data_IF_018947529525
#
_entry.id   IF_018947529525
#
_cell.length_a   1.000
_cell.length_b   1.000
_cell.length_c   1.000
_cell.angle_alpha   90.00
_cell.angle_beta   90.00
_cell.angle_gamma   90.00
#
_symmetry.space_group_name_H-M   'P 1'
#
loop_
_entity.id
_entity.type
_entity.pdbx_description
1 polymer ?
#
# COMPACT_ATOMS: atom_id res chain seq x y z
N UNK A 1 -24.48 -14.58 -1.21
CA UNK A 1 -25.18 -14.02 -0.51
C UNK A 1 -23.90 -13.97 0.72
N UNK A 2 -24.07 -12.31 0.89
CA UNK A 2 -22.74 -12.83 2.68
C UNK A 2 -23.52 -13.04 3.66
N UNK A 3 -23.11 -14.08 4.18
CA UNK A 3 -23.69 -14.69 5.21
C UNK A 3 -22.93 -13.73 6.72
N UNK A 4 -22.80 -12.75 6.99
CA UNK A 4 -22.72 -12.02 8.24
C UNK A 4 -23.29 -12.52 9.22
N UNK A 5 -23.28 -12.47 10.19
CA UNK A 5 -23.65 -12.69 11.41
C UNK A 5 -23.46 -11.74 12.52
N UNK A 6 -22.12 -10.61 12.28
CA UNK A 6 -22.11 -9.58 13.14
C UNK A 6 -20.90 -9.12 12.52
N UNK A 7 -21.50 -7.75 13.18
CA UNK A 7 -19.50 -6.90 13.32
C UNK A 7 -19.06 -5.86 13.96
N UNK A 8 -17.68 -5.76 13.65
CA UNK A 8 -17.32 -5.00 15.01
C UNK A 8 -16.60 -3.45 14.06
N UNK A 9 -17.30 -2.20 14.50
CA UNK A 9 -16.16 -1.46 13.78
C UNK A 9 -15.11 -0.73 14.26
N UNK A 10 -14.06 -0.75 14.31
CA UNK A 10 -12.90 -0.20 15.06
C UNK A 10 -12.03 1.27 14.69
N UNK A 11 -12.31 2.00 15.12
CA UNK A 11 -11.86 3.84 14.60
C UNK A 11 -9.95 3.65 15.23
N UNK A 12 -9.32 3.64 15.00
CA UNK A 12 -7.84 3.52 15.02
C UNK A 12 -7.51 5.15 14.67
N UNK A 13 -6.61 5.71 15.56
CA UNK A 13 -5.98 7.16 15.67
C UNK A 13 -4.75 6.83 15.81
N UNK A 14 -3.86 7.88 15.01
CA UNK A 14 -2.58 7.35 15.11
C UNK A 14 -2.19 7.76 16.75
N UNK A 15 -2.40 8.93 16.85
CA UNK A 15 -2.68 9.04 18.80
C UNK A 15 -2.55 8.46 19.65
N UNK A 16 -3.45 7.25 19.39
CA UNK A 16 -4.10 6.31 20.25
C UNK A 16 -3.12 5.10 20.57
N UNK A 17 -2.72 4.88 19.53
CA UNK A 17 -1.16 3.45 19.24
C UNK A 17 -0.40 3.67 20.22
N UNK A 18 0.02 2.72 20.88
CA UNK A 18 0.72 2.15 21.57
C UNK A 18 1.81 1.75 20.32
N UNK A 19 3.07 2.04 20.81
CA UNK A 19 4.82 1.36 20.24
C UNK A 19 4.78 2.42 19.02
N UNK A 20 4.06 3.08 18.88
CA UNK A 20 4.30 4.07 17.15
C UNK A 20 5.71 4.77 17.52
N UNK A 21 6.08 4.92 16.10
CA UNK A 21 7.69 5.43 15.77
C UNK A 21 7.19 6.61 15.64
N UNK A 22 8.63 7.57 15.19
CA UNK A 22 8.89 8.72 15.60
C UNK A 22 8.26 9.26 14.19
N UNK A 23 7.80 8.62 13.08
CA UNK A 23 7.13 8.84 11.80
C UNK A 23 5.92 8.86 11.89
N UNK A 24 5.27 8.08 12.86
CA UNK A 24 3.86 8.11 13.09
C UNK A 24 3.13 7.21 12.32
N UNK A 25 4.03 6.52 11.82
CA UNK A 25 3.36 5.57 9.95
C UNK A 25 2.85 4.14 10.63
N UNK A 26 3.47 3.70 12.20
CA UNK A 26 2.75 2.32 12.66
C UNK A 26 2.66 2.72 13.55
N UNK A 27 1.99 1.43 14.31
CA UNK A 27 1.42 1.37 15.99
C UNK A 27 0.87 -0.31 15.88
N UNK A 28 0.62 -0.20 17.59
CA UNK A 28 -0.04 -1.38 18.12
C UNK A 28 -1.43 -0.38 18.73
N UNK A 29 -2.35 -1.07 18.07
CA UNK A 29 -3.87 -1.02 19.15
C UNK A 29 -4.00 -2.53 19.61
N UNK A 30 -4.14 -2.08 21.42
CA UNK A 30 -4.73 -3.35 22.39
C UNK A 30 -5.58 -3.21 22.22
N UNK A 31 -6.75 -4.24 22.40
CA UNK A 31 -8.23 -4.49 22.66
C UNK A 31 -8.50 -4.58 24.18
N UNK A 32 -9.30 -3.78 24.82
CA UNK A 32 -9.75 -4.24 26.17
C UNK A 32 -10.43 -5.59 25.79
N UNK A 33 -11.30 -5.92 25.15
CA UNK A 33 -11.61 -7.27 24.81
C UNK A 33 -11.81 -7.85 23.63
N UNK A 34 -11.23 -9.15 23.62
CA UNK A 34 -10.83 -9.62 22.39
C UNK A 34 -11.88 -9.78 21.30
N UNK A 35 -11.63 -10.04 19.91
CA UNK A 35 -12.46 -10.15 19.66
C UNK A 35 -12.76 -11.95 18.81
N UNK A 36 -13.47 -12.14 18.98
CA UNK A 36 -13.07 -14.11 18.89
C UNK A 36 -14.37 -14.45 18.10
N UNK A 37 -13.50 -15.27 16.99
CA UNK A 37 -15.26 -15.92 16.26
C UNK A 37 -15.41 -17.22 16.82
N UNK A 38 -16.46 -18.12 16.42
CA UNK A 38 -16.86 -19.34 16.96
C UNK A 38 -16.17 -20.49 16.32
N UNK A 39 -16.22 -21.56 16.12
CA UNK A 39 -15.47 -22.71 15.59
C UNK A 39 -15.82 -22.84 13.88
N UNK A 40 -17.46 -22.11 13.70
CA UNK A 40 -18.22 -22.43 12.52
C UNK A 40 -17.73 -20.82 11.79
N UNK A 41 -17.17 -20.05 12.29
CA UNK A 41 -16.95 -18.67 12.18
C UNK A 41 -15.60 -18.45 11.42
N UNK A 42 -15.18 -17.49 10.78
CA UNK A 42 -14.09 -16.81 10.04
C UNK A 42 -14.28 -15.37 10.63
N UNK A 43 -12.95 -14.41 10.38
CA UNK A 43 -13.19 -13.11 10.18
C UNK A 43 -12.22 -12.82 9.34
N UNK A 44 -12.85 -11.87 9.32
CA UNK A 44 -12.55 -10.82 7.55
C UNK A 44 -12.47 -9.57 8.30
N UNK A 45 -11.57 -8.82 7.45
CA UNK A 45 -11.62 -7.28 7.69
C UNK A 45 -11.79 -6.59 6.60
N UNK A 46 -11.95 -5.45 6.71
CA UNK A 46 -12.87 -4.20 5.48
C UNK A 46 -12.06 -3.02 5.76
N UNK A 47 -10.97 -2.38 5.06
CA UNK A 47 -11.08 -0.87 5.07
C UNK A 47 -12.44 -0.17 5.03
N UNK A 48 -13.09 0.42 5.77
CA UNK A 48 -14.32 1.46 5.58
C UNK A 48 -14.05 3.09 4.94
N UNK A 49 -12.88 3.09 5.54
CA UNK A 49 -12.42 4.97 5.53
C UNK A 49 -11.43 4.93 6.55
N UNK A 50 -10.35 5.84 5.74
CA UNK A 50 -9.27 6.34 6.15
C UNK A 50 -9.41 7.66 6.25
N UNK A 51 -8.20 8.75 6.89
CA UNK A 51 -8.13 10.15 6.87
C UNK A 51 -7.12 10.40 6.94
N UNK A 52 -6.02 10.95 6.20
CA UNK A 52 -4.77 11.22 6.37
C UNK A 52 -4.35 12.36 5.91
N UNK A 53 -3.51 13.12 6.97
CA UNK A 53 -2.68 14.43 6.05
C UNK A 53 -2.03 14.63 4.73
N UNK A 54 -2.18 15.33 3.59
CA UNK A 54 -0.88 15.22 3.07
C UNK A 54 0.21 16.30 2.96
N UNK A 55 0.90 15.89 4.37
CA UNK A 55 1.71 16.84 4.68
C UNK A 55 2.95 16.12 4.70
N UNK A 56 3.08 15.48 4.57
CA UNK A 56 4.48 14.62 4.30
C UNK A 56 5.31 15.33 3.30
N UNK A 57 6.70 15.23 3.32
CA UNK A 57 7.85 15.14 2.83
C UNK A 57 8.24 14.78 1.52
N UNK A 58 7.90 14.96 0.40
CA UNK A 58 8.11 14.97 -0.67
C UNK A 58 9.70 14.66 -1.27
N UNK A 59 10.68 15.34 -0.68
CA UNK A 59 12.20 15.43 -0.24
C UNK A 59 12.56 15.24 1.10
N UNK A 60 13.68 14.24 1.14
CA UNK A 60 13.88 13.69 2.87
C UNK A 60 15.13 12.54 2.55
N UNK A 61 15.87 12.96 3.19
CA UNK A 61 16.52 12.04 3.77
C UNK A 61 16.52 10.50 4.27
N UNK A 62 14.95 10.40 4.22
CA UNK A 62 14.68 9.20 5.13
C UNK A 62 14.06 8.66 3.59
N UNK A 63 13.90 9.41 2.67
CA UNK A 63 13.01 9.00 1.13
C UNK A 63 14.54 8.75 0.27
N UNK A 64 15.43 8.82 1.08
CA UNK A 64 16.62 9.14 0.22
C UNK A 64 16.78 9.59 -1.27
N UNK A 65 16.03 11.01 -0.99
CA UNK A 65 16.38 11.38 -2.24
C UNK A 65 16.26 12.90 -2.56
N UNK A 66 17.61 13.24 -1.76
CA UNK A 66 17.85 15.02 -1.13
C UNK A 66 18.60 15.26 -1.43
N UNK A 67 19.57 14.43 -2.46
CA UNK A 67 20.84 14.94 -2.81
C UNK A 67 21.17 14.83 -3.89
N UNK A 68 22.03 15.65 -4.75
CA UNK A 68 22.62 15.79 -5.92
C UNK A 68 24.14 15.93 -5.95
N UNK A 69 24.86 15.23 -6.57
CA UNK A 69 26.53 15.40 -7.01
C UNK A 69 26.34 16.19 -8.37
N UNK A 70 27.52 17.28 -8.08
CA UNK A 70 28.12 17.70 -9.46
C UNK A 70 29.82 18.14 -9.44
N UNK A 71 30.16 18.20 -10.23
CA UNK A 71 31.61 18.58 -10.49
C UNK A 71 32.35 19.62 -11.59
N UNK A 72 32.23 21.03 -11.40
CA UNK A 72 33.05 21.63 -12.23
C UNK A 72 35.00 21.80 -12.38
N UNK A 73 34.79 22.12 -13.99
CA UNK A 73 35.64 22.17 -14.31
C UNK A 73 37.12 21.88 -13.50
N UNK A 74 37.83 22.97 -12.40
CA UNK A 74 38.33 23.02 -11.45
C UNK A 74 38.15 22.48 -10.25
N UNK A 75 37.11 21.47 -10.10
CA UNK A 75 37.07 20.56 -9.31
C UNK A 75 37.94 19.24 -9.18
N UNK A 76 38.94 18.84 -8.30
CA UNK A 76 39.71 17.45 -8.23
C UNK A 76 38.39 16.08 -7.83
N UNK A 77 37.58 16.45 -7.66
CA UNK A 77 36.29 15.40 -7.24
C UNK A 77 34.70 15.91 -7.12
N UNK A 78 34.32 15.40 -7.36
CA UNK A 78 32.56 15.68 -7.51
C UNK A 78 32.03 16.32 -6.02
N UNK A 79 31.33 16.66 -5.91
CA UNK A 79 30.81 17.59 -4.83
C UNK A 79 29.31 16.57 -4.78
N UNK A 80 29.08 16.46 -3.30
CA UNK A 80 27.93 16.53 -3.25
C UNK A 80 26.41 17.02 -2.31
N UNK A 81 26.13 17.97 -2.82
CA UNK A 81 24.89 19.33 -2.10
C UNK A 81 23.87 18.25 -1.56
N UNK A 82 23.35 19.08 -0.23
CA UNK A 82 22.15 18.03 0.35
C UNK A 82 21.39 19.35 0.27
N UNK A 83 20.27 18.86 -0.38
CA UNK A 83 18.63 19.72 -0.03
C UNK A 83 18.39 19.34 1.24
N UNK A 84 17.24 20.89 1.62
CA UNK A 84 16.51 20.96 2.65
C UNK A 84 15.48 19.71 2.57
N UNK A 85 15.31 18.99 3.68
CA UNK A 85 14.02 18.28 3.51
C UNK A 85 12.69 19.33 3.70
N UNK A 86 11.94 18.88 2.83
CA UNK A 86 10.30 20.03 2.76
C UNK A 86 9.48 18.62 1.89
N UNK A 87 8.64 19.71 1.52
CA UNK A 87 7.38 19.23 0.82
C UNK A 87 7.34 20.67 -0.65
N UNK A 88 8.23 19.93 -1.70
CA UNK A 88 8.32 21.03 -2.87
C UNK A 88 7.42 20.89 -3.68
N UNK A 89 6.81 21.83 -4.72
CA UNK A 89 6.50 22.07 -6.09
C UNK A 89 8.02 22.36 -7.21
N UNK A 90 7.39 21.73 -8.25
CA UNK A 90 8.96 21.59 -9.11
C UNK A 90 9.75 23.15 -9.40
N UNK A 91 9.30 24.28 -9.14
CA UNK A 91 9.71 25.53 -8.92
C UNK A 91 10.52 25.61 -7.43
N UNK A 92 10.00 25.62 -6.27
CA UNK A 92 10.38 25.45 -4.94
C UNK A 92 11.54 24.22 -5.50
N UNK A 93 11.70 23.28 -5.52
CA UNK A 93 12.64 22.32 -5.62
C UNK A 93 13.83 22.85 -6.68
N UNK A 94 13.32 23.66 -7.38
CA UNK A 94 14.68 24.08 -8.98
C UNK A 94 15.15 25.13 -8.16
N UNK A 95 14.24 26.02 -7.00
CA UNK A 95 15.21 27.41 -6.74
C UNK A 95 16.08 26.59 -5.72
N UNK A 96 15.93 25.78 -4.64
CA UNK A 96 16.81 24.84 -4.31
C UNK A 96 18.06 24.28 -4.68
N UNK A 97 17.65 23.71 -5.39
CA UNK A 97 19.18 23.14 -6.22
C UNK A 97 19.47 24.36 -6.82
N UNK A 98 19.46 25.25 -7.36
CA UNK A 98 19.79 26.32 -7.68
C UNK A 98 20.79 27.26 -6.62
N UNK A 99 20.67 27.21 -5.69
CA UNK A 99 20.82 28.08 -4.45
C UNK A 99 21.81 27.31 -3.90
N UNK A 100 21.62 25.94 -3.75
CA UNK A 100 22.58 24.83 -3.17
C UNK A 100 23.72 24.63 -4.15
N UNK A 101 23.29 24.47 -5.81
CA UNK A 101 24.55 24.76 -6.59
C UNK A 101 25.38 25.93 -6.81
N UNK A 102 25.13 26.95 -6.11
CA UNK A 102 25.48 28.27 -6.51
C UNK A 102 26.50 28.69 -5.24
N UNK A 103 25.56 28.09 -4.38
CA UNK A 103 26.59 28.28 -2.34
C UNK A 103 27.95 27.29 -2.81
N UNK A 104 27.55 26.38 -3.88
CA UNK A 104 28.97 25.40 -3.59
C UNK A 104 30.13 25.70 -4.75
N UNK A 105 29.20 26.13 -5.69
CA UNK A 105 30.45 26.53 -7.10
C UNK A 105 31.70 27.20 -6.83
N UNK A 106 32.56 26.75 -7.13
CA UNK A 106 34.11 26.91 -7.31
C UNK A 106 34.06 28.45 -8.42
N UNK A 107 33.62 28.22 -9.05
CA UNK A 107 33.92 29.53 -10.03
C UNK A 107 32.63 30.19 -10.33
N UNK A 108 31.89 30.23 -9.38
CA UNK A 108 30.99 31.81 -9.21
C UNK A 108 29.77 31.15 -10.50
N UNK A 109 29.53 30.02 -10.58
CA UNK A 109 28.71 30.06 -11.99
C UNK A 109 27.02 30.57 -11.21
N UNK A 110 26.18 30.89 -12.07
CA UNK A 110 24.58 31.00 -11.84
C UNK A 110 24.28 30.21 -12.70
N UNK A 111 23.64 29.18 -12.25
CA UNK A 111 22.51 27.92 -12.64
C UNK A 111 21.36 28.52 -12.60
N UNK A 112 20.86 28.27 -14.27
CA UNK A 112 19.29 28.50 -14.70
C UNK A 112 18.59 27.50 -14.76
N UNK A 113 17.96 26.98 -14.05
CA UNK A 113 16.70 25.96 -14.23
C UNK A 113 15.50 26.55 -14.95
N UNK A 114 14.91 25.91 -15.91
CA UNK A 114 13.46 26.50 -16.96
C UNK A 114 12.71 24.95 -16.81
N UNK A 115 11.52 25.26 -16.55
CA UNK A 115 10.29 24.40 -16.42
C UNK A 115 9.67 24.33 -17.84
N UNK A 116 9.90 23.21 -18.48
CA UNK A 116 8.76 23.34 -19.57
C UNK A 116 7.41 22.76 -19.30
N UNK A 117 6.46 23.34 -18.74
CA UNK A 117 5.06 22.60 -18.98
C UNK A 117 4.32 21.37 -19.86
N UNK A 118 4.48 21.87 -21.20
CA UNK A 118 4.20 21.26 -22.37
C UNK A 118 4.66 19.72 -22.29
N UNK A 119 5.84 19.80 -22.33
CA UNK A 119 6.81 18.62 -22.34
C UNK A 119 6.81 17.46 -20.96
N UNK A 120 6.76 18.52 -19.81
CA UNK A 120 6.79 18.40 -18.63
C UNK A 120 8.43 18.13 -17.99
N UNK A 121 9.47 19.40 -18.57
CA UNK A 121 11.44 18.54 -18.90
C UNK A 121 11.49 19.90 -18.01
N UNK A 122 12.54 19.74 -17.30
CA UNK A 122 13.57 20.28 -16.78
C UNK A 122 14.85 20.31 -17.47
N UNK A 123 14.75 21.87 -18.00
CA UNK A 123 16.23 22.38 -18.55
C UNK A 123 17.31 23.12 -17.93
N UNK A 124 18.54 22.36 -17.49
CA UNK A 124 19.25 23.55 -16.90
C UNK A 124 20.85 23.30 -17.83
N UNK A 125 21.49 24.64 -17.57
CA UNK A 125 22.38 25.37 -17.87
C UNK A 125 23.03 26.80 -16.84
N UNK A 126 24.19 26.88 -17.00
CA UNK A 126 25.23 27.82 -16.23
C UNK A 126 25.36 29.12 -16.93
N UNK A 127 25.80 30.13 -16.07
CA UNK A 127 26.30 31.84 -16.87
C UNK A 127 27.65 31.49 -17.98
N UNK A 128 28.13 30.18 -17.99
CA UNK A 128 29.88 30.21 -18.39
C UNK A 128 30.03 28.97 -19.20
N UNK A 129 28.88 28.76 -20.12
CA UNK A 129 29.36 27.09 -20.58
C UNK A 129 30.47 27.64 -21.42
N UNK A 130 31.00 28.64 -22.28
CA UNK A 130 32.47 28.22 -23.67
C UNK A 130 33.44 28.18 -22.66
N UNK A 131 33.75 28.48 -21.27
CA UNK A 131 35.19 28.30 -19.94
C UNK A 131 34.84 26.92 -19.04
N UNK A 132 33.43 27.04 -18.58
CA UNK A 132 34.12 25.99 -17.49
C UNK A 132 32.68 25.08 -18.06
N UNK A 133 33.23 23.60 -17.78
CA UNK A 133 32.32 22.28 -17.81
C UNK A 133 31.97 22.02 -16.44
N UNK A 134 30.77 21.38 -16.55
CA UNK A 134 30.04 21.20 -15.45
C UNK A 134 29.50 19.46 -15.43
N UNK A 135 29.81 18.89 -14.60
CA UNK A 135 29.16 17.53 -14.89
C UNK A 135 28.06 17.27 -13.68
N UNK A 136 27.02 16.99 -14.15
CA UNK A 136 26.16 16.49 -13.23
C UNK A 136 25.93 14.94 -13.12
N UNK A 137 26.38 14.17 -11.48
CA UNK A 137 26.32 12.99 -11.59
C UNK A 137 24.99 12.14 -10.79
N UNK A 138 23.94 11.93 -11.84
CA UNK A 138 22.53 11.04 -11.54
C UNK A 138 23.08 9.59 -11.11
N UNK A 139 24.27 9.06 -11.05
CA UNK A 139 24.48 7.67 -10.72
C UNK A 139 23.56 7.37 -9.46
N UNK A 140 24.43 8.53 -8.49
CA UNK A 140 23.81 8.12 -7.07
C UNK A 140 22.08 7.61 -6.72
N UNK A 141 22.27 6.04 -5.80
CA UNK A 141 20.45 6.35 -5.89
C UNK A 141 20.03 7.64 -4.69
N UNK A 142 20.34 8.00 -3.77
CA UNK A 142 19.95 8.74 -2.82
C UNK A 142 19.75 10.10 -3.66
N UNK A 143 19.46 10.59 -5.02
CA UNK A 143 20.01 11.25 -5.91
C UNK A 143 18.47 12.48 -5.70
N UNK A 144 17.68 13.42 -5.98
CA UNK A 144 16.91 14.00 -6.09
C UNK A 144 16.07 13.83 -8.00
N UNK A 145 17.22 13.34 -8.75
CA UNK A 145 17.41 12.78 -10.08
C UNK A 145 15.88 12.23 -10.50
N UNK A 146 15.06 11.75 -9.66
CA UNK A 146 13.73 11.40 -10.94
C UNK A 146 12.83 12.20 -10.85
N UNK A 147 12.77 12.94 -9.60
CA UNK A 147 11.74 13.96 -9.22
C UNK A 147 12.28 14.93 -10.42
N UNK A 148 13.28 15.61 -10.56
CA UNK A 148 13.50 16.41 -11.96
C UNK A 148 13.60 15.53 -13.53
N UNK A 149 13.46 14.65 -13.42
CA UNK A 149 13.25 13.81 -14.64
C UNK A 149 14.34 13.37 -14.68
N UNK A 150 15.51 12.94 -14.62
CA UNK A 150 17.20 12.76 -14.78
C UNK A 150 17.24 10.83 -14.87
N UNK A 151 17.52 10.55 -16.24
CA UNK A 151 18.21 8.92 -16.05
C UNK A 151 19.21 9.07 -14.92
N UNK A 152 19.69 7.64 -14.64
CA UNK A 152 21.01 7.36 -13.94
C UNK A 152 21.80 7.49 -15.16
N UNK A 153 23.20 8.29 -14.58
CA UNK A 153 24.31 8.84 -15.82
C UNK A 153 24.83 9.75 -15.57
N UNK A 154 25.83 10.02 -16.31
CA UNK A 154 26.27 11.45 -16.43
C UNK A 154 26.05 12.63 -17.57
N UNK A 155 25.27 13.50 -17.00
CA UNK A 155 25.10 14.74 -17.73
C UNK A 155 26.28 16.04 -18.08
N UNK A 156 26.12 16.08 -18.66
CA UNK A 156 27.33 17.63 -19.10
C UNK A 156 26.96 19.00 -20.24
N UNK A 157 27.45 20.01 -19.14
CA UNK A 157 27.25 20.96 -19.96
C UNK A 157 28.83 21.75 -20.36
N UNK A 158 28.65 22.06 -21.64
CA UNK A 158 30.41 22.92 -21.51
C UNK A 158 29.99 23.31 -22.66
N UNK A 159 30.86 24.13 -24.06
CA UNK A 159 31.23 24.61 -24.85
C UNK A 159 30.37 23.98 -25.84
N UNK A 160 29.72 22.89 -26.20
CA UNK A 160 28.98 22.14 -27.27
C UNK A 160 27.94 21.64 -26.84
N UNK A 161 27.80 21.60 -25.60
CA UNK A 161 26.49 20.80 -24.79
C UNK A 161 25.99 22.55 -23.65
N UNK A 162 25.43 22.93 -24.49
CA UNK A 162 25.48 24.51 -23.38
C UNK A 162 24.29 23.92 -22.58
N UNK A 163 23.45 23.35 -22.69
CA UNK A 163 21.88 22.99 -21.65
C UNK A 163 21.82 21.18 -21.43
N UNK A 164 21.23 20.94 -20.31
CA UNK A 164 20.89 19.61 -20.45
C UNK A 164 19.11 19.47 -20.35
N UNK A 165 18.74 18.81 -20.60
CA UNK A 165 17.09 18.81 -20.96
C UNK A 165 17.05 16.79 -20.08
N UNK A 166 16.17 16.86 -19.24
CA UNK A 166 15.32 15.63 -18.15
C UNK A 166 15.15 14.80 -19.04
N UNK A 167 15.72 13.43 -18.84
CA UNK A 167 15.34 12.50 -20.27
C UNK A 167 13.66 11.78 -19.81
N UNK A 168 13.20 12.55 -18.97
CA UNK A 168 11.43 11.80 -18.52
C UNK A 168 10.99 13.06 -17.93
N UNK A 169 9.83 12.97 -18.16
CA UNK A 169 8.91 14.06 -17.38
C UNK A 169 8.92 14.16 -15.97
N UNK A 170 9.23 15.23 -15.55
CA UNK A 170 9.70 15.82 -13.97
C UNK A 170 7.96 14.84 -13.30
N UNK A 171 8.66 14.10 -12.43
CA UNK A 171 8.15 13.54 -11.44
C UNK A 171 8.26 13.79 -9.74
N UNK A 172 7.67 14.62 -9.36
CA UNK A 172 7.70 15.79 -7.73
C UNK A 172 7.21 15.09 -6.81
N UNK A 173 6.60 13.57 -6.92
CA UNK A 173 5.57 12.84 -6.20
C UNK A 173 6.96 12.08 -5.59
N UNK A 174 7.99 11.69 -6.63
CA UNK A 174 8.80 10.50 -6.81
C UNK A 174 8.18 9.52 -6.83
N UNK A 175 7.15 9.20 -7.43
CA UNK A 175 6.45 7.85 -7.48
C UNK A 175 5.59 7.49 -6.17
N UNK A 176 5.63 8.51 -5.35
CA UNK A 176 4.70 8.36 -4.26
C UNK A 176 3.49 8.33 -4.47
N UNK A 177 2.56 7.87 -4.89
CA UNK A 177 1.30 8.34 -5.73
C UNK A 177 0.00 7.88 -4.91
N UNK A 178 0.23 6.76 -3.94
CA UNK A 178 -0.32 5.79 -3.56
C UNK A 178 0.08 5.32 -2.02
N UNK A 179 -0.42 4.88 -1.26
CA UNK A 179 -0.06 4.89 -0.06
C UNK A 179 -0.70 3.30 -0.02
N UNK A 180 -0.61 2.51 1.01
CA UNK A 180 -0.79 1.56 1.68
C UNK A 180 -0.99 1.25 3.18
N UNK A 181 -2.36 0.63 3.46
CA UNK A 181 -2.62 0.05 4.70
C UNK A 181 -2.40 -1.40 4.84
N UNK A 182 -1.74 -1.60 5.92
CA UNK A 182 -0.76 -3.09 6.52
C UNK A 182 -1.41 -3.69 7.79
N UNK A 183 -1.74 -4.30 8.05
CA UNK A 183 -2.12 -5.13 8.84
C UNK A 183 -1.16 -6.58 9.15
N UNK A 184 0.21 -6.06 9.57
CA UNK A 184 1.00 -7.14 10.08
C UNK A 184 0.82 -8.74 10.48
N UNK A 185 -0.29 -8.19 11.59
CA UNK A 185 -0.38 -9.63 12.43
C UNK A 185 -1.67 -10.05 11.93
N UNK A 186 -2.43 -9.56 11.44
CA UNK A 186 -3.99 -10.31 11.42
C UNK A 186 -4.20 -10.66 9.91
N UNK A 187 -3.30 -9.85 8.72
CA UNK A 187 -3.60 -10.36 7.52
C UNK A 187 -2.89 -12.28 6.93
N UNK A 188 -3.81 -12.42 5.78
CA UNK A 188 -4.07 -13.77 5.06
C UNK A 188 -2.81 -14.01 4.11
N UNK A 189 -2.12 -12.65 4.06
CA UNK A 189 -1.23 -12.80 2.78
C UNK A 189 -1.46 -13.05 1.57
N UNK A 190 -2.79 -12.61 1.26
CA UNK A 190 -3.77 -12.90 -0.08
C UNK A 190 -3.17 -12.04 -1.19
N UNK A 191 -2.21 -10.57 -1.07
CA UNK A 191 -2.03 -9.62 -2.14
C UNK A 191 -0.80 -9.88 -2.31
N UNK A 192 -0.21 -9.97 -3.05
CA UNK A 192 1.11 -10.05 -4.01
C UNK A 192 1.56 -9.10 -4.36
N UNK A 193 2.62 -8.11 -4.10
CA UNK A 193 2.93 -7.02 -3.87
C UNK A 193 4.04 -7.34 -5.42
N UNK A 194 3.66 -6.40 -6.60
CA UNK A 194 4.53 -6.38 -7.65
C UNK A 194 6.12 -6.57 -7.40
N UNK A 195 6.86 -5.29 -6.80
CA UNK A 195 7.88 -4.91 -6.22
C UNK A 195 8.55 -5.93 -6.10
N UNK A 196 8.01 -6.72 -4.99
CA UNK A 196 8.91 -8.15 -4.60
C UNK A 196 8.38 -9.64 -4.71
N UNK A 197 7.03 -9.55 -5.79
CA UNK A 197 6.92 -10.74 -6.37
C UNK A 197 6.39 -11.52 -4.89
N UNK A 198 6.13 -11.26 -3.96
CA UNK A 198 6.02 -11.68 -2.64
C UNK A 198 4.48 -11.72 -2.22
N UNK A 199 3.69 -12.48 -1.23
CA UNK A 199 2.46 -12.58 -0.41
C UNK A 199 2.28 -11.12 0.65
N UNK A 200 1.89 -10.22 0.26
CA UNK A 200 1.47 -9.08 1.60
C UNK A 200 0.78 -9.05 2.38
N UNK A 201 0.58 -8.19 3.50
CA UNK A 201 -0.49 -7.90 4.60
C UNK A 201 -1.01 -6.38 4.13
N UNK A 202 -0.75 -5.99 2.52
CA UNK A 202 -2.23 -5.05 2.31
C UNK A 202 -3.11 -5.34 2.61
N UNK A 203 -4.17 -4.56 3.11
CA UNK A 203 -5.57 -4.44 3.19
C UNK A 203 -6.26 -3.14 2.41
N UNK A 204 -5.59 -2.36 2.11
CA UNK A 204 -5.78 -1.19 1.25
C UNK A 204 -5.09 -0.58 0.46
N UNK A 205 -5.48 0.16 -0.52
CA UNK A 205 -3.97 0.61 -1.70
C UNK A 205 -5.23 1.78 -1.82
N UNK A 206 -4.24 2.98 -1.03
CA UNK A 206 -5.18 4.30 -1.34
C UNK A 206 -4.45 5.51 -2.34
N UNK A 207 -4.91 5.90 -3.05
CA UNK A 207 -4.56 7.01 -4.42
C UNK A 207 -3.88 8.40 -3.57
N UNK A 208 -2.91 8.95 -3.42
CA UNK A 208 -2.74 10.29 -3.00
C UNK A 208 -3.14 11.25 -3.58
N UNK A 209 -4.13 12.37 -3.57
CA UNK A 209 -4.25 13.59 -4.26
C UNK A 209 -3.34 14.14 -4.65
N UNK A 210 -3.11 15.01 -5.73
CA UNK A 210 -2.10 16.02 -5.88
C UNK A 210 -2.01 17.25 -4.80
N UNK A 211 -2.90 17.85 -4.22
CA UNK A 211 -3.15 18.86 -3.14
C UNK A 211 -2.60 18.55 -2.25
N UNK A 212 -1.48 18.78 -1.88
CA UNK A 212 -0.43 18.99 -0.71
C UNK A 212 -1.06 19.84 0.48
N UNK A 213 -0.63 19.65 1.55
CA UNK A 213 -1.05 20.08 2.67
C UNK A 213 -2.44 20.08 2.76
N UNK A 214 -3.51 19.34 2.60
CA UNK A 214 -4.79 18.80 2.76
C UNK A 214 -5.06 17.88 3.55
N UNK A 215 -6.01 17.25 3.58
CA UNK A 215 -6.63 16.50 5.12
C UNK A 215 -7.30 15.73 3.31
N UNK A 216 -7.37 13.78 3.54
CA UNK A 216 -7.99 14.02 2.23
C UNK A 216 -8.30 12.42 2.76
N UNK A 217 -9.85 12.30 2.11
CA UNK A 217 -10.43 11.02 3.01
C UNK A 217 -10.69 10.13 2.01
N UNK A 218 -10.44 8.98 2.35
CA UNK A 218 -10.72 7.28 1.32
C UNK A 218 -12.19 6.94 2.02
N UNK A 219 -12.97 6.69 0.82
CA UNK A 219 -13.94 5.51 1.16
C UNK A 219 -14.33 4.93 0.23
N UNK A 220 -13.96 3.54 0.30
CA UNK A 220 -14.37 2.68 -1.46
C UNK A 220 -15.52 2.50 -1.09
N UNK A 221 -16.53 3.04 -2.27
CA UNK A 221 -17.55 2.56 -2.79
C UNK A 221 -17.82 0.83 -2.28
N UNK A 222 -16.98 -0.07 -2.55
CA UNK A 222 -17.14 -1.47 -2.04
C UNK A 222 -15.71 -1.79 -1.63
N UNK A 223 -16.21 -1.59 -0.29
CA UNK A 223 -14.82 -1.95 0.72
C UNK A 223 -14.00 -3.71 -0.15
N UNK A 224 -13.09 -4.29 0.03
CA UNK A 224 -12.38 -5.26 0.11
C UNK A 224 -12.75 -5.57 1.46
N UNK A 225 -12.68 -7.16 1.08
CA UNK A 225 -13.03 -7.78 2.78
C UNK A 225 -12.05 -8.57 2.50
N UNK A 226 -10.88 -8.72 3.40
CA UNK A 226 -9.83 -9.61 3.84
C UNK A 226 -10.05 -10.92 4.88
N UNK A 227 -9.89 -12.35 4.55
CA UNK A 227 -10.18 -13.20 5.33
C UNK A 227 -9.22 -12.73 6.43
N UNK A 228 -9.19 -13.33 7.38
CA UNK A 228 -8.00 -13.21 8.82
C UNK A 228 -7.47 -14.20 9.03
N UNK A 229 -6.29 -14.66 9.06
CA UNK A 229 -5.36 -15.83 9.93
C UNK A 229 -5.78 -16.55 11.12
N UNK A 230 -6.29 -15.86 11.54
CA UNK A 230 -6.88 -16.21 13.43
C UNK A 230 -8.07 -15.25 13.71
N UNK A 231 -8.60 -16.53 14.42
CA UNK A 231 -10.19 -16.43 15.06
C UNK A 231 -10.10 -15.52 16.56
N UNK A 232 -9.03 -15.04 16.73
CA UNK A 232 -9.19 -14.48 18.13
C UNK A 232 -8.09 -13.18 18.07
N UNK A 233 -8.74 -12.16 17.71
CA UNK A 233 -7.89 -10.59 17.73
C UNK A 233 -7.73 -10.15 19.25
N UNK A 234 -6.68 -9.87 20.18
CA UNK A 234 -6.74 -9.14 20.90
C UNK A 234 -5.72 -7.77 21.10
N UNK A 235 -5.26 -7.50 19.90
CA UNK A 235 -4.23 -6.19 19.68
C UNK A 235 -4.22 -5.90 17.57
N UNK A 236 -4.09 -5.08 17.08
CA UNK A 236 -3.73 -4.86 15.84
C UNK A 236 -3.03 -3.91 15.98
N UNK A 237 -1.77 -4.69 14.83
CA UNK A 237 -0.60 -3.90 14.13
C UNK A 237 -1.10 -3.33 12.66
N UNK A 238 -0.77 -1.99 13.15
CA UNK A 238 -1.19 -1.48 11.56
C UNK A 238 0.11 -0.89 11.13
N UNK A 239 0.25 -0.82 9.87
CA UNK A 239 1.17 0.42 9.35
C UNK A 239 0.64 0.78 8.10
N UNK A 240 1.46 2.18 7.71
CA UNK A 240 1.00 3.00 6.45
C UNK A 240 2.29 3.13 6.23
N UNK A 241 2.27 2.79 4.50
CA UNK A 241 3.68 2.44 3.85
C UNK A 241 3.39 3.10 2.69
N UNK A 242 4.20 3.74 1.61
CA UNK A 242 4.33 3.54 0.46
C UNK A 242 4.47 2.52 -0.14
N UNK A 243 5.22 2.37 -1.60
CA UNK A 243 4.98 1.39 -2.31
C UNK A 243 5.38 -0.29 -1.92
N UNK A 244 6.49 -0.38 -1.01
CA UNK A 244 7.45 -1.27 -0.57
C UNK A 244 6.98 -0.54 1.28
N UNK A 245 7.05 -2.20 2.12
CA UNK A 245 7.02 -2.12 3.09
C UNK A 245 8.34 -1.37 3.73
N UNK A 246 9.81 -0.96 3.44
CA UNK A 246 10.58 -0.16 3.88
C UNK A 246 10.33 1.15 3.38
N UNK A 247 9.28 1.18 2.69
CA UNK A 247 9.03 2.65 2.43
C UNK A 247 8.17 3.30 3.07
N UNK A 248 8.06 3.94 4.49
CA UNK A 248 6.95 3.79 5.33
C UNK A 248 6.98 5.76 4.94
N UNK A 249 5.96 5.86 5.36
CA UNK A 249 5.13 7.77 5.23
C UNK A 249 5.49 8.05 6.67
N UNK A 250 5.95 9.61 6.01
CA UNK A 250 6.60 10.11 7.41
C UNK A 250 5.17 11.58 7.86
N UNK A 251 4.81 10.82 8.51
CA UNK A 251 3.88 12.15 8.83
C UNK A 251 3.67 13.21 10.01
N UNK A 252 5.27 13.29 10.22
CA UNK A 252 5.22 14.04 11.72
C UNK A 252 4.79 14.12 12.68
N UNK A 253 4.22 15.24 12.79
CA UNK A 253 2.82 15.53 13.72
C UNK A 253 2.09 15.11 13.34
N UNK A 254 1.53 15.32 12.11
CA UNK A 254 -0.16 15.21 11.15
C UNK A 254 -0.54 13.44 12.05
N UNK A 255 -1.91 13.77 12.51
CA UNK A 255 -2.49 12.70 12.97
C UNK A 255 -3.32 11.86 11.68
N UNK A 256 -3.62 10.62 11.53
CA UNK A 256 -4.57 9.74 10.44
C UNK A 256 -4.99 9.01 11.37
N UNK A 257 -6.36 8.96 11.11
CA UNK A 257 -7.30 7.87 11.22
C UNK A 257 -7.90 6.76 10.35
N UNK A 258 -7.89 5.69 10.72
CA UNK A 258 -8.42 4.33 10.10
C UNK A 258 -9.46 3.75 10.31
N UNK A 259 -11.01 3.40 10.24
CA UNK A 259 -12.35 2.62 10.20
C UNK A 259 -11.44 1.23 9.74
N UNK A 260 -11.96 0.23 10.42
CA UNK A 260 -11.96 -0.87 10.19
C UNK A 260 -13.35 -1.66 10.80
N UNK A 261 -13.86 -2.74 9.37
CA UNK A 261 -14.78 -3.05 10.45
C UNK A 261 -14.36 -4.92 9.71
N UNK A 262 -14.80 -5.27 11.00
CA UNK A 262 -14.15 -7.17 11.12
C UNK A 262 -15.35 -7.63 11.37
N UNK A 263 -15.55 -8.44 10.49
CA UNK A 263 -17.07 -9.44 10.22
C UNK A 263 -17.28 -10.64 10.69
N UNK A 264 -18.30 -11.38 11.21
CA UNK A 264 -18.22 -12.88 11.39
C UNK A 264 -18.97 -12.99 10.26
N UNK A 265 -18.55 -14.44 9.44
CA UNK A 265 -18.90 -14.95 8.61
C UNK A 265 -18.71 -16.55 8.45
N UNK A 266 -19.90 -17.31 8.30
CA UNK A 266 -19.80 -18.44 8.49
C UNK A 266 -18.77 -19.21 7.48
N UNK A 267 -17.92 -20.00 8.26
CA UNK A 267 -17.39 -21.04 7.53
C UNK A 267 -17.89 -21.98 6.59
N UNK A 268 -18.36 -21.59 5.33
CA UNK A 268 -19.17 -22.49 4.44
C UNK A 268 -18.13 -23.92 4.34
N UNK A 269 -16.88 -24.01 4.31
CA UNK A 269 -15.98 -25.04 4.15
C UNK A 269 -15.85 -26.34 5.03
N UNK A 270 -16.80 -26.20 6.00
CA UNK A 270 -17.53 -27.33 7.17
C UNK A 270 -18.68 -27.72 7.21
N UNK A 271 -19.37 -27.19 6.32
CA UNK A 271 -21.00 -27.86 5.57
C UNK A 271 -20.08 -29.17 4.89
N UNK A 272 -20.85 -29.78 5.51
CA UNK A 272 -20.08 -31.49 5.47
C UNK A 272 -19.97 -31.77 3.58
N UNK A 273 -18.79 -31.76 2.92
CA UNK A 273 -18.85 -32.21 1.59
C UNK A 273 -19.91 -33.00 1.24
N UNK A 274 -20.37 -32.27 -0.16
CA UNK A 274 -21.83 -32.71 -1.22
C UNK A 274 -21.99 -34.55 -0.99
N UNK A 275 -20.65 -35.34 -1.00
CA UNK A 275 -20.19 -36.55 -0.43
C UNK A 275 -21.30 -36.77 0.41
N UNK A 276 -20.92 -36.50 1.94
CA UNK A 276 -21.97 -36.69 3.32
C UNK A 276 -22.88 -36.54 2.71
N UNK A 277 -23.86 -35.58 2.55
CA UNK A 277 -25.03 -35.51 2.21
C UNK A 277 -25.41 -36.01 0.73
N UNK A 278 -25.03 -36.34 0.32
CA UNK A 278 -25.13 -37.33 -1.09
C UNK A 278 -25.45 -39.01 -0.38
N UNK A 279 -24.33 -39.67 0.37
CA UNK A 279 -24.61 -40.66 1.37
C UNK A 279 -25.80 -41.04 2.17
N UNK A 280 -26.46 -39.59 2.85
CA UNK A 280 -27.20 -39.34 3.70
C UNK A 280 -28.43 -39.69 2.96
N UNK A 281 -28.48 -39.03 2.37
CA UNK A 281 -29.67 -39.47 1.20
C UNK A 281 -29.90 -40.63 0.39
N UNK A 282 -28.80 -41.16 -0.12
CA UNK A 282 -29.04 -42.24 -0.48
C UNK A 282 -29.28 -43.67 0.70
N UNK A 283 -28.69 -43.22 1.87
CA UNK A 283 -29.10 -44.31 2.65
C UNK A 283 -30.79 -44.21 3.44
N UNK A 284 -31.16 -42.68 3.21
CA UNK A 284 -32.74 -42.36 3.78
C UNK A 284 -33.14 -43.26 2.62
N UNK A 285 -33.27 -43.38 1.61
CA UNK A 285 -33.94 -43.92 0.08
C UNK A 285 -33.80 -45.41 0.62
N UNK A 286 -32.51 -45.78 0.87
CA UNK A 286 -32.48 -47.58 1.01
C UNK A 286 -33.07 -48.40 2.57
N UNK A 287 -33.28 -46.98 3.16
CA UNK A 287 -33.77 -47.22 4.46
C UNK A 287 -35.59 -47.15 4.34
N UNK A 288 -36.26 -46.44 3.30
CA UNK A 288 -37.53 -46.07 3.09
C UNK A 288 -37.85 -47.39 2.03
N UNK A 289 -36.97 -47.89 1.31
CA UNK A 289 -36.87 -49.16 0.21
C UNK A 289 -37.22 -50.51 1.00
N UNK A 290 -36.45 -50.45 2.08
CA UNK A 290 -36.68 -51.76 2.49
C UNK A 290 -38.21 -52.09 3.91
N UNK A 291 -38.56 -50.50 4.12
CA UNK A 291 -39.98 -50.30 4.97
C UNK A 291 -41.20 -50.58 3.63
N UNK A 292 -41.12 -50.68 2.56
CA UNK A 292 -42.05 -50.35 1.49
C UNK A 292 -42.33 -52.06 1.25
N UNK A 293 -41.00 -52.52 0.76
CA UNK A 293 -40.67 -54.44 0.86
C UNK A 293 -41.31 -55.11 2.50
N UNK A 294 -40.88 -54.41 3.13
CA UNK A 294 -41.70 -55.48 4.29
C UNK A 294 -43.03 -54.81 4.63
N UNK A 295 -43.87 -53.90 4.52
CA UNK A 295 -45.07 -53.35 4.24
C UNK A 295 -45.97 -54.54 3.39
N UNK A 296 -45.14 -54.37 2.40
CA UNK A 296 -45.81 -55.35 1.11
C UNK A 296 -45.89 -56.87 1.61
N UNK A 297 -45.28 -57.62 2.02
CA UNK A 297 -44.50 -59.05 2.42
C UNK A 297 -45.38 -59.27 3.54
N UNK A 298 -46.67 -57.80 4.57
CA UNK A 298 -46.97 -58.23 5.81
C UNK A 298 -48.08 -58.17 4.71
N UNK A 299 -48.46 -57.13 3.83
CA UNK A 299 -49.71 -56.82 3.31
C UNK A 299 -50.28 -58.56 2.27
N UNK A 300 -49.25 -59.25 2.02
CA UNK A 300 -49.43 -60.41 0.97
C UNK A 300 -49.79 -61.65 2.37
N UNK A 301 -48.89 -61.37 3.46
CA UNK A 301 -49.48 -62.44 4.12
C UNK A 301 -50.75 -62.64 5.04
N UNK A 302 -51.26 -61.35 5.28
CA UNK A 302 -52.54 -60.76 5.18
C UNK A 302 -53.75 -61.50 4.57
N UNK A 303 -53.35 -61.27 3.27
CA UNK A 303 -53.95 -61.34 2.13
C UNK A 303 -54.07 -63.25 1.69
N UNK A 304 -52.80 -63.83 2.59
CA UNK A 304 -53.01 -65.37 2.43
C UNK A 304 -53.70 -66.26 4.29
N UNK A 305 -53.82 -65.09 4.70
CA UNK A 305 -54.72 -65.66 5.97
C UNK A 305 -56.12 -65.28 5.63
N UNK A 306 -56.12 -64.44 4.80
CA UNK A 306 -58.13 -64.03 4.43
C UNK A 306 -58.40 -65.30 3.61
N UNK A 307 -57.69 -65.80 2.57
CA UNK A 307 -57.97 -66.68 1.60
C UNK A 307 -57.84 -68.48 2.47
N UNK A 308 -56.98 -68.12 3.56
CA UNK A 308 -57.71 -69.63 4.42
C UNK A 308 -59.11 -69.58 5.63
N UNK A 309 -59.27 -68.61 5.98
CA UNK A 309 -60.50 -68.62 6.36
C UNK A 309 -62.11 -68.44 5.38
N UNK A 310 -61.63 -69.00 4.63
CA UNK A 310 -62.88 -68.84 2.94
C UNK A 310 -62.50 -70.32 3.10
#
# INVERSE_FOLDING_TARGET
MNNTRGSNLICIRSRDLKNSNLLGNNGRLVLQEPIIANSNEKLYVCVMSATFPNSWYNLSTYLNNNTLSFKETSDSSYKIITLDEGTYNIDELMDEIKTKLEANSTNSLTYTFTYNEITNTVNITHSNTGAITTNFDFTNSNSCRRMIGFLSGIKTINSSTTSITSDRAVDITDTYNSIYIRLPNLSNQKVIESSSGRYSNIVAHIPVPLSRNTIFTYEPQKPFCMELNQNNISAIDISITFQDEEQRVHFGKGDWEVNLLIEYRLNMEKEAPPHTIHRNILRQMRNYEKKQVQDKKHIDEIKQLIKKQK
#
